data_IF_626203296923
#
_entry.id   IF_626203296923
#
_cell.length_a   1.000
_cell.length_b   1.000
_cell.length_c   1.000
_cell.angle_alpha   90.00
_cell.angle_beta   90.00
_cell.angle_gamma   90.00
#
_symmetry.space_group_name_H-M   'P 1'
#
loop_
_entity.id
_entity.type
_entity.pdbx_description
1 polymer ?
#
# COMPACT_ATOMS: atom_id res chain seq x y z
N UNK A 1 -0.28 11.44 -23.00
CA UNK A 1 0.65 12.81 -22.76
C UNK A 1 1.45 12.99 -21.31
N UNK A 2 0.83 12.92 -20.14
CA UNK A 2 1.55 13.14 -18.90
C UNK A 2 2.60 11.62 -18.91
N UNK A 3 2.43 10.47 -19.31
CA UNK A 3 3.12 9.33 -19.04
C UNK A 3 4.54 9.48 -20.06
N UNK A 4 4.12 10.11 -21.05
CA UNK A 4 5.14 10.48 -21.98
C UNK A 4 6.54 11.79 -20.78
N UNK A 5 5.72 12.90 -20.57
CA UNK A 5 6.83 13.53 -20.13
C UNK A 5 7.18 13.13 -18.50
N UNK A 6 6.98 12.27 -18.21
CA UNK A 6 7.29 11.64 -16.66
C UNK A 6 8.49 10.85 -17.12
N UNK A 7 8.62 10.07 -18.05
CA UNK A 7 9.36 8.84 -18.67
C UNK A 7 10.60 9.62 -19.20
N UNK A 8 10.36 10.82 -19.80
CA UNK A 8 11.59 11.44 -20.43
C UNK A 8 12.48 12.38 -19.29
N UNK A 9 11.75 12.63 -18.20
CA UNK A 9 12.52 13.23 -17.08
C UNK A 9 13.29 11.89 -16.29
N UNK A 10 12.64 10.71 -16.54
CA UNK A 10 12.90 9.61 -16.04
C UNK A 10 14.58 9.01 -16.64
N UNK A 11 14.54 9.41 -18.19
CA UNK A 11 15.49 9.09 -18.77
C UNK A 11 16.79 10.03 -19.27
N UNK A 12 16.24 11.67 -18.71
CA UNK A 12 17.94 12.55 -18.41
C UNK A 12 18.01 12.37 -16.96
N UNK A 13 17.57 11.35 -15.84
CA UNK A 13 17.86 11.23 -14.64
C UNK A 13 19.13 10.91 -14.52
N UNK A 14 19.73 9.45 -15.41
CA UNK A 14 21.07 9.09 -15.32
C UNK A 14 22.36 9.27 -15.35
N UNK A 15 22.27 10.83 -15.99
CA UNK A 15 23.37 11.86 -16.04
C UNK A 15 23.44 12.46 -14.36
N UNK A 16 22.32 12.97 -14.01
CA UNK A 16 22.58 13.61 -12.71
C UNK A 16 22.04 12.61 -11.16
N UNK A 17 21.74 11.20 -11.11
CA UNK A 17 22.43 10.41 -10.46
C UNK A 17 22.90 10.93 -9.14
N UNK A 18 22.60 10.86 -7.80
CA UNK A 18 23.54 11.42 -6.77
C UNK A 18 24.84 10.45 -6.46
N UNK A 19 25.69 11.21 -5.88
CA UNK A 19 26.80 9.88 -6.10
C UNK A 19 26.85 8.70 -4.56
N UNK A 20 25.74 9.76 -3.60
CA UNK A 20 25.62 8.63 -2.48
C UNK A 20 24.43 9.27 -1.96
N UNK A 21 23.75 8.56 -0.94
CA UNK A 21 22.20 8.57 -0.22
C UNK A 21 22.48 9.70 0.79
N UNK A 22 23.85 10.61 0.95
CA UNK A 22 24.27 11.59 1.78
C UNK A 22 23.96 12.95 1.00
N UNK A 23 23.94 12.56 -0.23
CA UNK A 23 24.18 13.91 -1.15
C UNK A 23 22.82 14.02 -1.73
N UNK A 24 21.81 12.83 -1.88
CA UNK A 24 20.45 13.15 -2.50
C UNK A 24 19.72 13.43 -1.17
N UNK A 25 19.74 12.97 0.26
CA UNK A 25 19.60 13.20 1.33
C UNK A 25 19.21 15.36 1.70
N UNK A 26 20.84 15.62 1.04
CA UNK A 26 20.63 17.37 0.88
C UNK A 26 20.20 18.03 0.57
N UNK A 27 19.71 17.22 -0.67
CA UNK A 27 18.53 18.24 -1.51
C UNK A 27 17.48 18.00 -1.27
N UNK A 28 16.83 16.61 -0.80
CA UNK A 28 15.78 16.13 -0.20
C UNK A 28 14.87 17.08 1.28
N UNK A 29 15.67 17.13 2.04
CA UNK A 29 15.40 18.01 3.28
C UNK A 29 14.62 19.28 2.89
N UNK A 30 15.28 19.45 2.06
CA UNK A 30 14.84 20.79 1.69
C UNK A 30 13.21 21.09 1.27
N UNK A 31 12.64 19.74 0.79
CA UNK A 31 11.39 19.77 0.32
C UNK A 31 10.95 19.40 1.43
N UNK A 32 11.26 18.57 2.60
CA UNK A 32 10.79 18.06 3.81
C UNK A 32 9.42 19.06 4.28
N UNK A 33 9.25 20.13 4.28
CA UNK A 33 7.96 20.86 4.87
C UNK A 33 6.94 20.85 3.65
N UNK A 34 7.23 20.81 2.47
CA UNK A 34 6.11 20.54 1.22
C UNK A 34 5.63 19.12 1.83
N UNK A 35 6.48 18.30 1.69
CA UNK A 35 5.95 16.46 1.96
C UNK A 35 5.24 16.82 3.04
N UNK A 36 5.36 17.73 4.35
CA UNK A 36 4.68 17.56 5.35
C UNK A 36 3.22 17.77 4.90
N UNK A 37 3.02 18.90 4.15
CA UNK A 37 1.67 19.73 4.07
C UNK A 37 0.58 18.55 3.12
N UNK A 38 1.39 17.28 2.82
CA UNK A 38 0.56 16.07 1.72
C UNK A 38 -0.08 15.50 2.49
N UNK A 39 -2.00 15.66 2.71
CA UNK A 39 -2.57 14.91 3.23
C UNK A 39 -2.42 13.19 2.91
N UNK A 40 -2.61 12.93 4.25
CA UNK A 40 -2.84 11.45 4.39
C UNK A 40 -1.58 10.63 3.53
N UNK A 41 -0.50 11.13 3.42
CA UNK A 41 0.77 10.29 2.71
C UNK A 41 1.55 10.35 3.57
N UNK A 42 2.30 9.31 3.97
CA UNK A 42 3.44 9.01 4.56
C UNK A 42 4.09 9.15 3.50
N UNK A 43 5.47 9.67 3.96
CA UNK A 43 6.75 9.70 2.82
C UNK A 43 7.98 9.14 3.94
N UNK A 44 8.80 8.73 3.33
CA UNK A 44 10.27 8.20 3.58
C UNK A 44 11.08 7.65 2.80
N UNK A 45 12.41 7.82 3.31
CA UNK A 45 13.66 7.39 2.44
C UNK A 45 14.33 6.41 3.09
N UNK A 46 14.63 5.12 3.19
CA UNK A 46 15.05 3.79 3.99
C UNK A 46 17.06 4.18 3.08
N UNK A 47 17.55 3.64 3.90
CA UNK A 47 19.27 2.98 3.21
C UNK A 47 19.05 2.18 2.70
N UNK A 48 20.42 1.35 2.66
CA UNK A 48 20.65 -0.02 2.27
C UNK A 48 20.32 -1.04 3.07
N UNK A 49 20.18 -0.50 4.61
CA UNK A 49 20.18 -1.85 5.54
C UNK A 49 18.28 -1.63 5.95
N UNK A 50 17.65 -0.75 5.10
CA UNK A 50 16.21 -0.62 5.03
C UNK A 50 16.00 0.24 6.29
N UNK A 51 16.97 0.84 6.71
CA UNK A 51 16.68 2.27 8.18
C UNK A 51 16.52 3.47 7.64
N UNK A 52 15.05 3.72 8.64
CA UNK A 52 14.25 5.24 7.87
C UNK A 52 16.16 6.29 7.69
N UNK A 53 16.30 7.15 7.18
CA UNK A 53 16.84 8.02 6.97
C UNK A 53 16.42 9.26 6.68
N UNK A 54 15.11 9.40 6.31
CA UNK A 54 14.13 10.77 5.92
C UNK A 54 12.49 10.07 6.34
N UNK A 55 11.49 11.13 6.77
CA UNK A 55 10.46 10.73 6.78
C UNK A 55 9.51 11.67 7.25
N UNK A 56 8.26 12.22 6.79
CA UNK A 56 7.25 13.23 6.78
C UNK A 56 6.65 13.32 8.40
N UNK A 57 5.78 13.99 8.34
CA UNK A 57 5.43 14.34 9.47
C UNK A 57 4.10 13.31 9.95
N UNK A 58 3.45 12.78 8.81
CA UNK A 58 2.36 11.97 8.34
C UNK A 58 2.85 10.47 8.93
N UNK A 59 4.17 9.93 8.83
CA UNK A 59 4.82 8.42 8.91
C UNK A 59 5.40 8.74 10.58
N UNK A 60 5.77 9.71 10.54
CA UNK A 60 6.01 10.08 12.19
C UNK A 60 5.24 9.68 13.38
N UNK A 61 4.03 10.37 13.11
CA UNK A 61 2.68 10.19 13.57
C UNK A 61 1.84 8.63 13.64
N UNK A 62 1.90 8.46 12.47
CA UNK A 62 1.46 6.66 12.31
C UNK A 62 2.44 5.90 13.24
N UNK A 63 3.92 6.08 13.47
CA UNK A 63 4.56 5.55 14.43
C UNK A 63 4.18 6.02 15.84
N UNK A 64 3.09 6.55 16.18
CA UNK A 64 3.21 7.53 17.19
C UNK A 64 4.27 7.69 17.81
N UNK A 65 4.88 8.84 17.49
CA UNK A 65 6.25 9.14 17.55
C UNK A 65 5.76 10.94 17.55
N UNK A 66 6.26 11.83 18.47
CA UNK A 66 5.86 13.33 18.01
C UNK A 66 6.90 13.34 17.58
N UNK A 67 8.35 13.17 17.43
CA UNK A 67 9.56 13.64 16.30
C UNK A 67 10.07 12.84 15.45
N UNK A 68 10.84 12.98 14.77
CA UNK A 68 11.48 12.24 13.64
C UNK A 68 12.77 11.26 14.36
N UNK A 69 13.47 12.29 15.10
CA UNK A 69 14.69 11.17 15.72
C UNK A 69 14.61 10.02 16.19
N UNK A 70 13.69 9.76 16.79
CA UNK A 70 13.31 8.18 17.42
C UNK A 70 13.04 7.62 16.09
N UNK A 71 12.72 7.98 15.04
CA UNK A 71 12.20 6.80 13.97
C UNK A 71 13.79 6.74 13.19
N UNK A 72 14.51 7.34 12.92
CA UNK A 72 16.04 7.85 12.32
C UNK A 72 16.70 6.44 12.55
N UNK A 73 17.09 5.60 11.92
CA UNK A 73 18.31 4.70 12.25
C UNK A 73 17.40 3.45 11.97
N UNK A 74 16.22 3.25 12.41
CA UNK A 74 15.36 1.81 12.37
C UNK A 74 14.78 1.73 11.27
N UNK A 75 15.10 0.40 11.05
CA UNK A 75 14.30 -0.53 10.48
C UNK A 75 12.45 -0.71 10.69
N UNK A 76 11.88 -0.98 9.75
CA UNK A 76 10.10 -1.14 10.08
C UNK A 76 9.70 -2.01 11.05
N UNK A 77 10.75 -3.26 11.26
CA UNK A 77 10.06 -4.14 12.46
C UNK A 77 10.56 -3.79 13.75
N UNK A 78 11.57 -2.51 13.73
CA UNK A 78 12.19 -2.35 15.11
C UNK A 78 11.04 -0.77 15.78
N UNK A 79 10.22 -0.46 14.76
CA UNK A 79 9.06 0.46 14.73
C UNK A 79 7.50 0.43 14.97
N UNK A 80 7.48 -0.69 13.88
CA UNK A 80 5.77 -1.27 13.95
C UNK A 80 5.68 -2.42 14.90
N UNK A 81 4.51 -2.82 14.98
CA UNK A 81 3.49 -4.01 16.02
C UNK A 81 4.90 -5.27 14.87
N UNK A 82 5.87 -6.05 16.15
CA UNK A 82 6.68 -7.30 14.98
C UNK A 82 6.01 -7.99 13.95
N UNK A 83 5.29 -7.94 13.30
CA UNK A 83 4.42 -8.56 12.56
C UNK A 83 4.57 -7.79 10.99
N UNK A 84 4.05 -6.79 11.47
CA UNK A 84 3.58 -6.04 10.99
C UNK A 84 4.59 -5.06 9.91
N UNK A 85 5.83 -4.70 10.88
CA UNK A 85 7.34 -4.14 10.65
C UNK A 85 7.75 -5.13 10.19
N UNK A 86 8.05 -6.55 10.17
CA UNK A 86 8.60 -8.10 9.44
C UNK A 86 7.95 -8.27 8.16
N UNK A 87 6.79 -7.56 7.62
CA UNK A 87 6.35 -7.63 6.73
C UNK A 87 6.28 -6.27 5.79
N UNK A 88 6.95 -5.08 6.04
CA UNK A 88 7.21 -4.13 5.26
C UNK A 88 8.70 -4.33 5.36
N UNK A 89 9.78 -5.12 5.96
CA UNK A 89 10.68 -5.11 5.92
C UNK A 89 11.45 -5.79 5.01
N UNK A 90 10.36 -6.83 4.48
CA UNK A 90 10.32 -8.25 3.49
C UNK A 90 10.38 -7.40 2.18
N UNK A 91 9.43 -6.09 2.34
CA UNK A 91 9.31 -5.85 0.70
C UNK A 91 10.11 -5.13 0.82
N UNK A 92 10.96 -4.08 1.49
CA UNK A 92 11.79 -3.57 1.76
C UNK A 92 13.23 -3.82 1.33
N UNK A 93 13.18 -5.24 1.79
CA UNK A 93 14.68 -5.99 1.18
C UNK A 93 14.67 -6.70 -0.27
N UNK A 94 13.15 -7.14 -0.57
CA UNK A 94 12.87 -6.93 -1.90
C UNK A 94 13.41 -5.63 -2.93
N UNK A 95 12.81 -4.69 -2.69
CA UNK A 95 13.37 -3.56 -3.93
C UNK A 95 14.60 -3.13 -3.50
N UNK A 96 15.28 -3.24 -2.44
CA UNK A 96 16.84 -3.11 -2.01
C UNK A 96 17.68 -4.25 -3.01
N UNK A 97 17.82 -5.40 -3.10
CA UNK A 97 18.68 -6.87 -3.16
C UNK A 97 17.86 -7.20 -4.50
N UNK A 98 16.88 -6.76 -5.23
CA UNK A 98 16.13 -7.10 -6.52
C UNK A 98 16.04 -5.73 -7.34
N UNK A 99 15.85 -4.77 -6.87
CA UNK A 99 15.74 -3.66 -7.81
C UNK A 99 14.08 -3.46 -8.15
N UNK A 100 13.09 -4.47 -7.50
CA UNK A 100 11.94 -4.66 -7.47
C UNK A 100 11.32 -2.90 -7.33
N UNK A 101 10.35 -2.26 -8.20
CA UNK A 101 9.21 -1.65 -7.79
C UNK A 101 7.89 -2.02 -7.58
N UNK A 102 8.11 -1.41 -5.99
CA UNK A 102 6.50 -2.18 -6.13
C UNK A 102 5.47 -0.86 -6.15
N UNK A 103 4.18 -0.81 -6.67
CA UNK A 103 3.42 -0.12 -7.21
C UNK A 103 1.85 -0.33 -6.61
N UNK A 104 0.96 0.37 -5.95
CA UNK A 104 -0.36 0.27 -6.33
C UNK A 104 -0.80 -1.07 -4.64
N UNK A 105 0.30 -1.07 -3.97
CA UNK A 105 0.38 -2.09 -2.98
C UNK A 105 -0.74 -2.32 -2.60
N UNK A 106 -1.92 -2.65 -2.08
CA UNK A 106 -3.00 -2.60 -1.39
C UNK A 106 -2.48 -3.29 0.01
N UNK A 107 -2.81 -2.46 1.08
CA UNK A 107 -2.04 -2.51 2.56
C UNK A 107 -2.73 -2.05 3.54
N UNK A 108 -3.14 -2.94 4.51
CA UNK A 108 -3.62 -3.19 5.88
C UNK A 108 -2.62 -2.24 6.58
N UNK A 109 -3.23 -0.98 7.01
CA UNK A 109 -2.09 -0.50 8.51
C UNK A 109 -2.87 -0.28 9.41
N UNK A 110 -1.76 0.00 10.33
CA UNK A 110 -2.41 0.29 12.41
C UNK A 110 -2.06 1.30 12.69
N UNK A 111 -3.14 2.58 13.14
CA UNK A 111 -3.07 3.50 13.20
C UNK A 111 -2.57 3.77 14.62
N UNK A 112 -1.95 4.39 15.11
CA UNK A 112 -1.72 5.02 16.61
C UNK A 112 -2.41 4.75 17.49
N UNK A 113 -3.88 4.93 16.90
CA UNK A 113 -4.88 4.38 17.73
C UNK A 113 -5.91 2.99 17.86
N UNK A 114 -4.78 2.71 17.29
CA UNK A 114 -4.89 0.83 17.20
C UNK A 114 -6.05 0.30 16.05
N UNK A 115 -7.00 1.33 15.24
CA UNK A 115 -7.81 1.40 13.73
C UNK A 115 -7.12 0.69 12.87
N UNK A 116 -7.54 -0.20 12.49
CA UNK A 116 -6.97 -0.80 11.14
C UNK A 116 -7.72 0.66 10.08
N UNK A 117 -6.09 0.68 8.67
CA UNK A 117 -6.81 1.45 7.65
C UNK A 117 -6.32 0.96 6.49
N UNK A 118 -6.76 1.45 5.73
CA UNK A 118 -6.32 0.69 4.43
C UNK A 118 -5.60 2.09 3.83
N UNK A 119 -4.01 1.43 2.77
CA UNK A 119 -3.47 2.38 2.22
C UNK A 119 -2.79 1.49 0.68
N UNK A 120 -2.47 2.55 0.13
CA UNK A 120 -1.66 2.16 -1.13
C UNK A 120 -0.51 2.65 -1.17
N UNK A 121 0.53 1.80 -1.17
CA UNK A 121 1.90 1.99 -0.67
C UNK A 121 2.88 1.89 -2.35
N UNK A 122 3.86 2.97 -2.55
CA UNK A 122 4.40 2.57 -3.53
C UNK A 122 6.35 2.77 -2.98
N UNK A 123 6.75 1.90 -3.95
CA UNK A 123 8.65 1.89 -3.67
C UNK A 123 9.03 1.61 -4.30
N UNK A 124 10.46 2.59 -4.44
CA UNK A 124 11.01 2.68 -5.82
C UNK A 124 12.71 2.44 -5.12
N UNK A 125 13.53 1.71 -5.81
CA UNK A 125 14.85 1.62 -5.53
C UNK A 125 15.53 3.25 -5.75
N UNK A 126 16.41 3.66 -4.92
CA UNK A 126 17.38 4.91 -5.06
C UNK A 126 18.52 4.21 -5.54
N UNK A 127 19.00 4.94 -7.09
CA UNK A 127 20.36 4.44 -7.89
C UNK A 127 21.19 5.75 -7.74
N UNK A 128 22.38 5.27 -7.47
CA UNK A 128 24.06 6.11 -7.50
C UNK A 128 24.19 6.28 -9.02
N UNK A 129 25.13 7.12 -9.16
CA UNK A 129 25.40 7.48 -10.82
C UNK A 129 25.90 6.20 -11.10
N UNK A 130 26.57 5.50 -10.77
CA UNK A 130 27.41 3.92 -11.00
C UNK A 130 26.31 3.10 -11.19
N UNK A 131 24.84 3.81 -10.81
CA UNK A 131 23.77 2.63 -11.09
C UNK A 131 23.35 1.42 -9.96
N UNK A 132 24.35 1.62 -8.81
CA UNK A 132 24.23 1.07 -7.61
C UNK A 132 23.06 1.07 -6.86
N UNK A 133 22.24 0.19 -5.96
CA UNK A 133 20.88 0.74 -5.15
C UNK A 133 21.98 1.49 -4.14
N UNK A 134 21.40 2.21 -3.36
CA UNK A 134 21.72 3.10 -2.28
C UNK A 134 20.95 3.53 -1.11
N UNK A 135 19.85 3.26 -1.80
CA UNK A 135 18.79 3.52 -0.71
C UNK A 135 17.05 3.00 -1.34
N UNK A 136 15.85 3.10 -1.36
CA UNK A 136 15.05 3.73 -1.27
C UNK A 136 14.05 4.92 -0.44
N UNK A 137 13.01 5.07 -1.33
CA UNK A 137 12.08 5.98 -1.34
C UNK A 137 10.71 5.22 -1.47
N UNK A 138 9.98 5.72 -0.81
CA UNK A 138 8.37 4.89 -0.82
C UNK A 138 7.47 6.08 -0.27
N UNK A 139 6.20 5.91 -0.62
CA UNK A 139 5.15 6.78 -0.27
C UNK A 139 3.38 5.46 0.16
N UNK A 140 2.91 6.06 0.94
CA UNK A 140 1.87 5.15 1.15
C UNK A 140 0.96 6.31 1.61
N UNK A 141 -0.13 6.27 0.85
CA UNK A 141 -1.36 7.32 0.77
C UNK A 141 -2.60 6.65 1.20
N UNK A 142 -2.89 6.99 2.25
CA UNK A 142 -4.06 6.48 3.08
C UNK A 142 -5.45 6.29 2.11
N UNK A 143 -6.06 5.73 2.04
CA UNK A 143 -7.25 5.32 1.34
C UNK A 143 -8.56 6.37 2.09
N UNK A 144 -8.95 7.58 1.38
CA UNK A 144 -9.88 8.27 1.55
C UNK A 144 -11.58 7.83 1.62
N UNK A 145 -12.31 8.53 2.02
CA UNK A 145 -13.71 8.47 1.66
C UNK A 145 -13.81 8.56 0.59
N UNK A 146 -14.88 7.55 -0.26
CA UNK A 146 -15.32 7.93 -1.74
C UNK A 146 -15.95 9.17 -1.84
N UNK A 147 -14.96 9.84 -3.55
CA UNK A 147 -16.16 11.22 -3.37
C UNK A 147 -16.95 11.24 -4.19
N UNK A 148 -18.07 11.40 -3.16
CA UNK A 148 -19.40 11.17 -3.83
C UNK A 148 -19.95 12.68 -4.17
N UNK A 149 -19.07 13.10 -4.50
CA UNK A 149 -19.50 14.50 -5.61
C UNK A 149 -19.34 14.08 -6.89
N UNK A 150 -18.59 13.33 -7.03
CA UNK A 150 -17.97 13.05 -8.59
C UNK A 150 -19.69 12.71 -9.37
N UNK A 151 -19.69 13.01 -10.59
CA UNK A 151 -20.64 12.30 -11.47
C UNK A 151 -21.18 11.13 -11.70
N UNK A 152 -20.05 10.48 -11.49
CA UNK A 152 -20.12 9.01 -11.61
C UNK A 152 -20.27 7.86 -10.58
N UNK A 153 -20.13 9.02 -9.42
CA UNK A 153 -20.44 8.26 -7.92
C UNK A 153 -21.91 7.34 -7.99
N UNK A 154 -22.92 7.47 -8.39
CA UNK A 154 -24.27 6.56 -8.28
C UNK A 154 -23.94 6.01 -9.15
N UNK A 155 -23.41 5.30 -10.33
CA UNK A 155 -22.69 4.27 -11.01
C UNK A 155 -22.07 3.18 -10.11
N UNK A 156 -21.13 3.99 -9.71
CA UNK A 156 -20.13 3.60 -9.32
C UNK A 156 -20.16 2.65 -7.26
N UNK A 157 -21.02 3.42 -6.96
CA UNK A 157 -21.92 3.33 -5.69
C UNK A 157 -22.70 1.73 -6.02
N UNK A 158 -23.32 1.60 -7.35
CA UNK A 158 -24.20 0.18 -7.60
C UNK A 158 -22.90 -1.00 -7.83
N UNK A 159 -21.44 -0.60 -8.40
CA UNK A 159 -20.33 -1.46 -8.33
C UNK A 159 -20.08 -1.96 -7.07
N UNK A 160 -20.03 -1.04 -6.34
CA UNK A 160 -19.38 -0.97 -4.70
C UNK A 160 -20.50 -2.29 -4.10
N UNK A 161 -21.87 -1.42 -3.77
CA UNK A 161 -22.48 -2.31 -3.35
C UNK A 161 -22.65 -3.78 -3.98
N UNK A 162 -22.42 -4.08 -5.54
CA UNK A 162 -22.65 -5.56 -5.83
C UNK A 162 -21.45 -6.24 -5.27
N UNK A 163 -20.07 -5.74 -5.03
CA UNK A 163 -18.96 -6.58 -4.90
C UNK A 163 -18.91 -6.79 -3.53
N UNK A 164 -19.69 -5.72 -2.52
CA UNK A 164 -19.78 -6.18 -1.46
C UNK A 164 -20.83 -7.46 -1.06
N UNK A 165 -22.19 -7.68 -1.86
CA UNK A 165 -22.71 -8.83 -1.95
C UNK A 165 -22.20 -9.89 -2.06
N UNK A 166 -21.76 -9.69 -3.43
CA UNK A 166 -20.74 -11.34 -4.12
C UNK A 166 -19.36 -11.68 -4.26
N UNK A 167 -18.96 -10.93 -2.93
CA UNK A 167 -17.32 -10.86 -2.65
C UNK A 167 -17.25 -12.42 -2.84
N UNK A 168 -17.80 -13.31 -1.79
CA UNK A 168 -17.34 -14.57 -2.10
C UNK A 168 -17.72 -15.52 -3.19
N UNK A 169 -17.22 -14.91 -4.45
CA UNK A 169 -17.39 -15.34 -5.59
C UNK A 169 -16.62 -14.92 -6.42
N UNK A 170 -16.39 -15.29 -7.74
CA UNK A 170 -15.63 -14.70 -8.95
C UNK A 170 -16.76 -13.95 -9.20
N UNK A 171 -16.52 -12.40 -9.09
CA UNK A 171 -16.79 -11.41 -9.41
C UNK A 171 -15.84 -10.64 -10.76
N UNK A 172 -16.90 -10.54 -11.84
CA UNK A 172 -15.88 -10.23 -13.32
C UNK A 172 -15.54 -8.43 -13.49
N UNK A 173 -15.06 -8.40 -14.60
CA UNK A 173 -15.49 -6.95 -15.03
C UNK A 173 -15.92 -6.66 -16.25
N UNK A 174 -16.47 -7.74 -16.35
CA UNK A 174 -17.60 -7.68 -17.41
C UNK A 174 -19.01 -7.72 -16.47
N UNK A 175 -19.34 -8.29 -15.40
CA UNK A 175 -20.74 -7.81 -14.76
C UNK A 175 -20.68 -6.75 -14.10
N UNK A 176 -18.88 -5.78 -14.07
CA UNK A 176 -18.94 -4.77 -13.12
C UNK A 176 -19.57 -3.68 -14.08
N UNK A 177 -18.61 -3.98 -15.92
CA UNK A 177 -19.23 -2.57 -16.80
C UNK A 177 -20.40 -2.70 -16.84
N UNK A 178 -21.29 -4.20 -17.20
CA UNK A 178 -22.87 -4.21 -17.18
C UNK A 178 -23.42 -3.11 -15.85
N UNK A 179 -23.11 -3.19 -14.30
CA UNK A 179 -23.97 -2.90 -13.73
C UNK A 179 -23.88 -1.00 -14.05
N UNK A 180 -22.35 -1.06 -14.00
CA UNK A 180 -22.12 0.86 -14.21
C UNK A 180 -22.58 1.32 -15.93
N UNK A 181 -22.81 0.59 -16.92
CA UNK A 181 -23.28 0.97 -18.08
C UNK A 181 -21.86 1.60 -18.74
N UNK A 182 -21.07 1.48 -18.73
CA UNK A 182 -19.77 1.70 -19.08
C UNK A 182 -18.71 1.15 -19.59
N UNK A 183 -17.64 1.18 -20.46
CA UNK A 183 -16.75 0.50 -20.81
C UNK A 183 -15.29 -0.10 -19.71
N UNK A 184 -14.88 -1.15 -19.67
CA UNK A 184 -13.95 -1.60 -18.95
C UNK A 184 -12.63 -0.26 -18.47
N UNK A 185 -12.48 0.33 -19.29
CA UNK A 185 -11.18 1.83 -19.20
C UNK A 185 -12.01 2.75 -18.54
N UNK A 186 -13.26 2.95 -18.71
CA UNK A 186 -14.08 4.13 -18.12
C UNK A 186 -14.42 3.57 -16.60
N UNK A 187 -14.63 2.23 -16.40
CA UNK A 187 -14.76 1.67 -14.71
C UNK A 187 -13.85 1.40 -14.10
N UNK A 188 -12.40 1.30 -14.57
CA UNK A 188 -10.65 1.53 -14.41
C UNK A 188 -10.49 2.82 -13.80
N UNK A 189 -10.87 3.57 -14.70
CA UNK A 189 -10.27 5.16 -14.38
C UNK A 189 -11.26 5.77 -13.49
N UNK A 190 -12.58 5.45 -13.10
CA UNK A 190 -13.52 6.12 -12.39
C UNK A 190 -13.11 5.45 -11.11
N UNK A 191 -13.25 4.51 -10.80
CA UNK A 191 -13.05 3.88 -9.48
C UNK A 191 -11.55 4.11 -9.17
N UNK A 192 -10.85 4.36 -9.58
CA UNK A 192 -9.55 5.32 -9.10
C UNK A 192 -9.66 6.09 -8.70
N UNK A 193 -10.60 7.00 -9.64
CA UNK A 193 -10.63 8.59 -9.27
C UNK A 193 -11.57 8.90 -8.20
N UNK A 194 -12.85 7.89 -7.42
CA UNK A 194 -13.52 7.93 -6.51
C UNK A 194 -12.93 7.58 -5.35
N UNK A 195 -12.76 6.06 -5.85
CA UNK A 195 -12.49 4.75 -4.86
C UNK A 195 -10.89 5.08 -4.59
N UNK A 196 -10.38 5.75 -5.42
CA UNK A 196 -8.97 5.56 -5.08
C UNK A 196 -8.33 3.89 -5.82
N UNK A 197 -8.91 3.20 -5.76
CA UNK A 197 -8.45 1.60 -6.25
C UNK A 197 -9.09 1.53 -7.42
N UNK A 198 -8.38 0.39 -7.82
CA UNK A 198 -9.05 -0.64 -9.29
C UNK A 198 -10.02 -1.09 -8.90
N UNK A 199 -11.13 -1.72 -9.96
CA UNK A 199 -12.48 -2.49 -9.39
C UNK A 199 -11.77 -3.87 -8.63
N UNK A 200 -10.36 -4.64 -9.33
CA UNK A 200 -9.88 -5.68 -8.48
C UNK A 200 -9.73 -5.62 -7.20
N UNK A 201 -8.76 -4.20 -6.84
CA UNK A 201 -8.37 -3.99 -5.47
C UNK A 201 -9.49 -3.27 -4.40
N UNK A 202 -10.69 -3.32 -5.36
CA UNK A 202 -12.26 -3.20 -4.54
C UNK A 202 -12.32 -4.40 -4.11
N UNK A 203 -12.72 -5.17 -4.92
CA UNK A 203 -12.81 -6.53 -4.50
C UNK A 203 -11.87 -7.27 -3.55
N UNK A 204 -10.26 -7.14 -3.81
CA UNK A 204 -9.49 -7.65 -3.20
C UNK A 204 -9.62 -7.47 -1.30
N UNK A 205 -10.00 -5.41 -1.45
CA UNK A 205 -10.03 -5.23 0.25
C UNK A 205 -11.73 -5.40 0.68
N UNK A 206 -12.44 -5.99 0.15
CA UNK A 206 -13.82 -6.39 0.92
C UNK A 206 -13.24 -8.06 1.44
N UNK A 207 -12.87 -8.54 0.39
CA UNK A 207 -12.64 -10.22 0.81
C UNK A 207 -11.40 -10.10 2.05
N UNK A 208 -10.58 -9.14 1.96
CA UNK A 208 -9.87 -9.02 3.49
C UNK A 208 -9.99 -8.82 4.29
N UNK A 209 -11.01 -7.32 4.35
CA UNK A 209 -12.02 -6.81 5.26
C UNK A 209 -12.81 -7.93 5.94
N UNK A 210 -13.76 -9.11 5.19
CA UNK A 210 -14.01 -10.20 5.60
C UNK A 210 -13.14 -11.22 6.72
N UNK A 211 -12.29 -11.55 5.81
CA UNK A 211 -11.39 -12.54 6.14
C UNK A 211 -10.95 -12.02 7.16
N UNK A 212 -10.88 -10.86 7.48
CA UNK A 212 -10.50 -10.16 8.77
C UNK A 212 -11.13 -10.51 9.94
N UNK A 213 -12.57 -10.41 9.63
CA UNK A 213 -13.66 -10.79 10.77
C UNK A 213 -13.48 -11.98 10.95
N UNK A 214 -13.73 -12.88 10.29
CA UNK A 214 -13.53 -14.56 10.34
C UNK A 214 -12.38 -14.94 11.29
N UNK A 215 -11.34 -14.15 10.96
CA UNK A 215 -10.42 -15.01 11.31
C UNK A 215 -10.53 -14.89 12.64
N UNK A 216 -11.06 -13.83 13.76
CA UNK A 216 -11.14 -13.72 14.70
C UNK A 216 -12.39 -14.57 15.48
N UNK A 217 -13.40 -15.53 14.38
CA UNK A 217 -14.10 -16.11 15.26
C UNK A 217 -14.09 -17.49 15.56
N UNK A 218 -12.83 -17.78 15.37
CA UNK A 218 -11.77 -19.24 15.23
C UNK A 218 -12.20 -20.05 14.55
N UNK A 219 -12.79 -19.77 13.18
CA UNK A 219 -13.25 -20.32 12.12
C UNK A 219 -12.19 -21.20 11.33
N UNK A 220 -12.00 -22.18 10.71
CA UNK A 220 -10.96 -22.86 10.34
C UNK A 220 -10.44 -22.12 9.15
N UNK A 221 -9.08 -21.63 9.11
CA UNK A 221 -8.59 -20.86 7.98
C UNK A 221 -8.70 -21.08 6.65
N UNK A 222 -9.40 -22.42 6.26
CA UNK A 222 -9.16 -22.93 4.73
C UNK A 222 -11.17 -22.63 4.83
N UNK A 223 -11.42 -22.62 5.38
CA UNK A 223 -13.44 -22.28 5.10
C UNK A 223 -13.32 -21.23 5.40
N UNK A 224 -12.22 -19.81 6.16
CA UNK A 224 -12.36 -18.60 6.20
C UNK A 224 -11.87 -18.24 4.66
N UNK A 225 -10.93 -18.90 3.98
CA UNK A 225 -10.46 -19.13 2.88
C UNK A 225 -11.60 -18.91 1.82
N UNK A 226 -12.43 -20.16 1.84
CA UNK A 226 -13.64 -20.46 0.74
C UNK A 226 -15.34 -19.37 1.06
N UNK A 227 -15.03 -18.82 2.06
CA UNK A 227 -16.35 -17.83 2.51
C UNK A 227 -15.64 -16.41 2.02
N UNK A 228 -14.54 -16.16 1.85
CA UNK A 228 -13.72 -14.86 1.45
C UNK A 228 -13.28 -14.96 -0.50
N UNK A 229 -13.97 -16.04 -0.91
CA UNK A 229 -14.79 -16.71 -2.55
C UNK A 229 -12.89 -16.75 -2.75
N UNK A 230 -12.02 -17.79 -2.07
CA UNK A 230 -10.97 -18.39 -2.61
C UNK A 230 -10.77 -19.20 -2.75
N UNK A 231 -10.41 -19.95 -3.87
CA UNK A 231 -10.73 -21.78 -4.23
C UNK A 231 -9.55 -22.08 -4.19
N UNK A 232 -8.31 -21.58 -3.49
CA UNK A 232 -7.37 -22.06 -2.98
C UNK A 232 -6.83 -20.97 -1.45
N UNK A 233 -6.30 -22.12 -0.64
CA UNK A 233 -5.96 -21.65 0.51
C UNK A 233 -4.37 -20.80 0.67
N UNK A 234 -3.40 -21.56 -0.18
CA UNK A 234 -2.57 -21.21 -0.46
C UNK A 234 -2.75 -19.70 -1.35
N UNK A 235 -3.09 -19.00 -2.30
CA UNK A 235 -3.54 -17.74 -2.62
C UNK A 235 -4.26 -17.32 -1.78
N UNK A 236 -4.85 -17.47 -0.97
CA UNK A 236 -5.30 -17.08 0.09
C UNK A 236 -4.40 -16.52 1.30
N UNK A 237 -3.91 -17.35 1.47
CA UNK A 237 -2.73 -17.28 2.63
C UNK A 237 -1.61 -16.08 1.96
N UNK A 238 -0.82 -16.07 0.74
CA UNK A 238 -0.28 -15.40 0.32
C UNK A 238 -0.76 -13.74 -0.02
N UNK A 239 -1.94 -13.97 -0.70
CA UNK A 239 -2.68 -12.53 -0.85
C UNK A 239 -2.76 -11.71 0.50
N UNK A 240 -3.24 -13.02 1.68
CA UNK A 240 -3.45 -11.81 3.24
C UNK A 240 -2.30 -11.75 3.79
N UNK A 241 -0.77 -12.06 3.33
CA UNK A 241 0.48 -11.64 3.87
C UNK A 241 0.74 -10.49 3.05
N UNK A 242 0.26 -10.72 1.68
CA UNK A 242 0.79 -9.43 1.14
C UNK A 242 0.22 -8.22 1.59
N UNK A 243 -0.57 -8.27 2.05
CA UNK A 243 -1.76 -6.60 2.48
C UNK A 243 -1.59 -6.58 3.59
N UNK A 244 -1.66 -7.68 5.07
CA UNK A 244 -1.40 -7.32 6.25
C UNK A 244 -0.06 -7.67 7.01
N UNK A 245 0.73 -8.12 6.07
CA UNK A 245 2.25 -8.49 7.00
C UNK A 245 2.44 -9.99 7.35
N UNK A 246 0.83 -10.46 7.38
CA UNK A 246 0.77 -11.37 8.80
C UNK A 246 0.31 -12.44 7.83
N UNK A 247 0.66 -14.01 8.31
CA UNK A 247 -0.03 -15.25 7.21
C UNK A 247 -1.70 -15.31 8.41
N UNK A 248 -2.60 -15.84 7.82
CA UNK A 248 -4.01 -15.94 8.65
C UNK A 248 -4.01 -16.43 9.74
N UNK A 249 -2.84 -17.53 10.25
CA UNK A 249 -2.48 -17.97 11.36
C UNK A 249 -2.27 -17.13 12.53
N UNK A 250 -0.68 -16.50 11.78
CA UNK A 250 -0.43 -15.55 12.70
C UNK A 250 -1.28 -14.78 13.27
N UNK A 251 -1.66 -13.86 12.44
CA UNK A 251 -3.25 -12.99 12.38
C UNK A 251 -4.66 -13.11 13.62
N UNK A 252 -4.70 -14.32 13.41
CA UNK A 252 -5.85 -15.22 14.22
C UNK A 252 -5.08 -15.21 15.72
N UNK A 253 -3.26 -15.71 16.14
CA UNK A 253 -3.11 -15.51 17.33
C UNK A 253 -2.84 -14.75 18.03
N UNK A 254 -2.57 -13.32 16.97
CA UNK A 254 -2.52 -11.89 18.05
C UNK A 254 -3.81 -11.29 18.29
N UNK A 255 -5.09 -11.68 17.74
CA UNK A 255 -6.35 -11.50 18.25
C UNK A 255 -6.85 -12.15 19.29
N UNK A 256 -6.13 -12.98 19.71
CA UNK A 256 -6.89 -13.72 21.05
C UNK A 256 -5.74 -13.55 22.15
N UNK A 257 -4.69 -13.16 22.22
CA UNK A 257 -3.49 -12.91 22.52
C UNK A 257 -4.10 -11.15 23.51
#
# INVERSE_FOLDING_TARGET
MMQSAFATLCQGSEANRPHSLKQLLAGVVQLLPMLDVIPNAAIFIKDTQARYVLANLTLVQRCGLKYLQPLLGKTSAEVFPAQLGSGYTEQDRRVLEQGLVLQDQLELHLYGTREPGWCLTHKWPLYNHSGAIIGLAGISVDLQTASESHPAYPRLAAVDAHIRAHFNRRVTLGELTHIAGISVAQLERYCKRVFHLTPRQMIQKVRLEQAHRLLQTGMPITEVALQCGYTDHSAFSRQFKASTGFTPRQYRDTCNA
#
